data_IF_175898877429
#
_entry.id   IF_175898877429
#
_cell.length_a   1.000
_cell.length_b   1.000
_cell.length_c   1.000
_cell.angle_alpha   90.00
_cell.angle_beta   90.00
_cell.angle_gamma   90.00
#
_symmetry.space_group_name_H-M   'P 1'
#
loop_
_entity.id
_entity.type
_entity.pdbx_description
1 polymer ?
#
# COMPACT_ATOMS: atom_id res chain seq x y z
N UNK A 1 -11.12 6.05 10.05
CA UNK A 1 -10.09 7.35 10.39
C UNK A 1 -9.09 6.35 11.36
N UNK A 2 -7.58 7.00 10.84
CA UNK A 2 -6.47 6.33 11.29
C UNK A 2 -6.38 7.23 12.25
N UNK A 3 -5.53 5.93 13.48
CA UNK A 3 -5.82 6.58 14.71
C UNK A 3 -4.01 6.84 15.50
N UNK A 4 -3.77 7.54 15.73
CA UNK A 4 -2.42 7.65 15.95
C UNK A 4 -2.22 7.79 17.39
N UNK A 5 -1.45 7.41 18.25
CA UNK A 5 -1.19 7.26 19.67
C UNK A 5 0.40 7.91 19.54
N UNK A 6 0.29 9.25 20.66
CA UNK A 6 1.46 9.89 20.77
C UNK A 6 1.89 9.21 22.19
N UNK A 7 3.32 8.83 22.65
CA UNK A 7 3.68 8.26 24.22
C UNK A 7 5.19 9.18 24.30
N UNK A 8 4.87 10.21 25.19
CA UNK A 8 5.69 11.49 24.81
C UNK A 8 5.37 12.07 26.16
N UNK A 9 6.56 12.19 27.10
CA UNK A 9 6.03 12.65 28.94
C UNK A 9 6.57 14.26 28.91
N UNK A 10 7.07 15.08 27.70
CA UNK A 10 6.86 16.33 27.69
C UNK A 10 5.79 16.86 26.92
N UNK A 11 4.85 17.70 27.90
CA UNK A 11 3.44 17.99 27.42
C UNK A 11 3.43 19.14 26.20
N UNK A 12 4.64 19.83 26.09
CA UNK A 12 4.29 20.87 25.22
C UNK A 12 4.80 20.07 23.73
N UNK A 13 5.87 19.20 23.83
CA UNK A 13 6.18 18.66 22.42
C UNK A 13 5.09 17.51 22.32
N UNK A 14 4.79 17.24 23.12
CA UNK A 14 3.14 16.11 22.95
C UNK A 14 1.92 17.02 22.18
N UNK A 15 1.84 17.94 22.79
CA UNK A 15 0.75 18.78 22.66
C UNK A 15 1.34 19.63 20.42
N UNK A 16 2.49 20.04 20.59
CA UNK A 16 3.02 20.45 19.05
C UNK A 16 2.63 19.06 17.72
N UNK A 17 3.10 17.79 18.20
CA UNK A 17 2.79 16.57 17.52
C UNK A 17 1.26 16.64 17.25
N UNK A 18 0.79 16.59 18.47
CA UNK A 18 -0.83 16.28 18.49
C UNK A 18 -1.72 17.28 17.16
N UNK A 19 -1.14 18.32 17.93
CA UNK A 19 -1.73 19.63 16.75
C UNK A 19 -1.66 18.83 15.31
N UNK A 20 -0.68 18.68 14.57
CA UNK A 20 0.22 18.65 13.57
C UNK A 20 -0.85 17.77 12.84
N UNK A 21 -0.52 16.26 13.33
CA UNK A 21 -0.87 15.55 13.08
C UNK A 21 -2.87 15.18 12.84
N UNK A 22 -2.95 16.18 13.83
CA UNK A 22 -4.36 16.33 13.95
C UNK A 22 -4.83 17.20 12.12
N UNK A 23 -4.41 18.57 12.12
CA UNK A 23 -4.51 19.06 11.45
C UNK A 23 -3.91 18.51 9.91
N UNK A 24 -3.40 17.17 9.67
CA UNK A 24 -3.40 16.46 8.58
C UNK A 24 -4.15 15.43 8.48
N UNK A 25 -5.62 15.57 9.31
CA UNK A 25 -6.76 14.24 8.83
C UNK A 25 -6.51 13.20 10.31
N UNK A 26 -5.65 13.38 10.92
CA UNK A 26 -5.21 12.07 11.77
C UNK A 26 -5.94 12.18 13.18
N UNK A 27 -7.19 11.30 13.50
CA UNK A 27 -7.02 11.22 14.94
C UNK A 27 -5.38 10.89 15.30
N UNK A 28 -5.54 11.50 17.05
CA UNK A 28 -4.59 11.48 18.54
C UNK A 28 -5.02 11.10 19.28
N UNK A 29 -4.47 9.99 20.08
CA UNK A 29 -4.42 10.15 21.55
C UNK A 29 -3.19 10.05 21.96
N UNK A 30 -3.26 11.33 22.99
CA UNK A 30 -1.74 11.15 23.84
C UNK A 30 -1.84 10.33 25.04
N UNK A 31 -0.34 10.02 25.13
CA UNK A 31 -0.22 8.98 26.50
C UNK A 31 0.79 9.83 27.38
N UNK A 32 1.36 10.20 28.32
CA UNK A 32 2.35 11.11 29.11
C UNK A 32 3.64 10.37 29.98
N UNK A 33 3.41 8.65 29.79
CA UNK A 33 4.05 7.61 30.16
C UNK A 33 3.93 6.54 29.76
N UNK A 34 5.21 5.95 29.53
CA UNK A 34 5.26 4.24 28.78
C UNK A 34 3.80 3.11 29.50
N UNK A 35 3.97 3.78 30.70
CA UNK A 35 3.22 2.70 31.27
C UNK A 35 1.38 2.62 30.78
N UNK A 36 1.47 4.21 30.89
CA UNK A 36 0.04 4.22 30.28
C UNK A 36 -0.11 4.21 28.46
N UNK A 37 0.64 4.47 28.23
CA UNK A 37 1.20 4.12 26.56
C UNK A 37 1.06 2.87 26.22
N UNK A 38 1.54 1.87 26.99
CA UNK A 38 1.51 0.55 26.68
C UNK A 38 0.36 -0.18 27.16
N UNK A 39 -0.22 -0.20 27.81
CA UNK A 39 -1.61 -0.31 28.31
C UNK A 39 -2.96 -0.25 27.61
N UNK A 40 -2.75 1.46 26.70
CA UNK A 40 -3.51 2.16 25.55
C UNK A 40 -3.02 0.91 24.31
N UNK A 41 -2.11 0.71 23.98
CA UNK A 41 -1.81 -0.29 23.12
C UNK A 41 -2.74 -1.85 23.31
N UNK A 42 -2.86 -1.71 24.42
CA UNK A 42 -2.97 -3.21 24.78
C UNK A 42 -4.89 -3.25 24.73
N UNK A 43 -5.20 -2.12 25.11
CA UNK A 43 -6.65 -1.85 25.31
C UNK A 43 -7.42 -1.53 24.13
N UNK A 44 -6.91 -0.84 23.19
CA UNK A 44 -7.19 -0.08 22.13
C UNK A 44 -6.74 -0.33 21.15
N UNK A 45 -7.42 0.22 19.45
CA UNK A 45 -6.75 -0.24 18.24
C UNK A 45 -6.17 1.09 18.18
N UNK A 46 -4.61 1.17 17.83
CA UNK A 46 -3.91 2.44 16.78
C UNK A 46 -3.41 2.10 15.13
N UNK A 47 -3.68 2.74 14.63
CA UNK A 47 -2.95 2.52 12.84
C UNK A 47 -1.82 2.85 13.01
N UNK A 48 -0.63 4.00 14.28
CA UNK A 48 0.64 4.02 14.60
C UNK A 48 0.99 4.29 15.81
N UNK A 49 1.96 4.13 16.28
CA UNK A 49 2.41 4.74 17.69
C UNK A 49 3.31 5.90 17.50
N UNK A 50 3.98 6.62 18.06
CA UNK A 50 4.92 7.83 18.25
C UNK A 50 5.67 6.86 19.45
N UNK A 51 6.82 7.48 19.64
CA UNK A 51 7.39 6.50 21.31
C UNK A 51 8.28 7.19 20.92
N UNK A 52 8.95 7.90 22.41
CA UNK A 52 9.74 8.45 22.73
C UNK A 52 10.69 7.70 23.18
N UNK A 53 11.84 7.58 22.96
CA UNK A 53 12.38 6.46 23.55
C UNK A 53 13.27 7.14 25.27
N UNK A 54 13.07 8.47 25.42
CA UNK A 54 13.57 8.83 26.55
C UNK A 54 12.80 8.73 27.73
N UNK A 55 11.48 8.08 27.88
CA UNK A 55 10.08 8.16 28.86
C UNK A 55 11.35 7.90 30.47
N UNK A 56 10.82 8.47 31.36
CA UNK A 56 10.82 8.15 32.83
C UNK A 56 10.73 6.55 33.00
N UNK A 57 10.95 6.07 34.10
CA UNK A 57 10.84 5.17 34.57
C UNK A 57 11.17 3.49 33.52
N UNK A 58 10.28 3.97 32.19
CA UNK A 58 10.36 2.79 31.27
C UNK A 58 11.20 2.86 29.83
N UNK A 59 12.40 2.89 29.73
CA UNK A 59 12.82 3.29 28.56
C UNK A 59 11.77 2.90 27.03
N UNK A 60 11.91 3.37 26.16
CA UNK A 60 11.39 3.48 24.94
C UNK A 60 11.60 2.33 23.99
N UNK A 61 12.60 1.60 24.04
CA UNK A 61 13.21 0.51 24.06
C UNK A 61 13.05 -0.85 24.42
N UNK A 62 13.03 -0.64 25.98
CA UNK A 62 12.06 -1.79 26.70
C UNK A 62 10.65 -1.72 26.31
N UNK A 63 10.10 -0.86 25.98
CA UNK A 63 8.32 -0.65 25.59
C UNK A 63 8.13 -0.77 23.96
N UNK A 64 9.03 -0.99 23.26
CA UNK A 64 9.11 -1.46 22.33
C UNK A 64 9.32 -3.03 22.07
N UNK A 65 10.32 -4.09 22.77
CA UNK A 65 10.71 -4.91 22.55
C UNK A 65 8.89 -5.93 23.65
N UNK A 66 8.68 -5.08 24.38
CA UNK A 66 7.20 -5.17 24.62
C UNK A 66 6.36 -5.47 23.91
N UNK A 67 6.19 -4.42 23.13
CA UNK A 67 5.01 -4.68 22.08
C UNK A 67 5.17 -5.50 21.08
N UNK A 68 6.12 -5.40 20.80
CA UNK A 68 6.15 -6.53 19.57
C UNK A 68 6.14 -7.93 19.88
N UNK A 69 6.43 -8.73 21.55
CA UNK A 69 5.21 -9.83 21.74
C UNK A 69 3.89 -9.75 21.75
N UNK A 70 3.34 -8.80 21.15
CA UNK A 70 2.01 -9.02 21.28
C UNK A 70 1.37 -8.50 19.80
N UNK A 71 1.95 -7.31 19.54
CA UNK A 71 1.72 -6.55 18.64
C UNK A 71 2.62 -5.75 17.88
N UNK A 72 2.16 -5.80 16.00
CA UNK A 72 3.08 -5.58 14.57
C UNK A 72 2.62 -4.50 14.56
N UNK A 73 2.30 -3.32 15.55
CA UNK A 73 1.82 -1.52 15.37
C UNK A 73 2.84 -1.09 14.48
N UNK A 74 3.26 -0.69 13.96
CA UNK A 74 4.09 0.07 13.65
C UNK A 74 4.24 1.27 14.46
N UNK A 75 5.52 1.74 15.06
CA UNK A 75 5.96 2.32 15.70
C UNK A 75 7.59 3.36 15.13
N UNK A 76 7.24 4.54 15.39
CA UNK A 76 7.81 5.61 15.19
C UNK A 76 9.24 5.91 16.15
N UNK A 77 9.82 5.86 16.53
CA UNK A 77 10.63 6.36 17.52
C UNK A 77 11.31 7.77 17.00
N UNK A 78 10.57 8.74 18.55
CA UNK A 78 11.27 10.17 18.48
C UNK A 78 12.84 10.04 19.79
N UNK A 79 13.33 10.76 18.97
CA UNK A 79 14.62 10.61 20.33
C UNK A 79 16.08 11.84 19.73
N UNK A 80 16.45 12.23 21.15
CA UNK A 80 17.82 13.18 20.87
C UNK A 80 18.94 12.84 20.43
N UNK A 81 18.66 11.55 20.45
CA UNK A 81 20.62 10.96 20.49
C UNK A 81 20.42 10.28 19.23
N UNK A 82 21.97 11.18 18.58
CA UNK A 82 22.37 11.20 17.11
C UNK A 82 23.36 10.24 17.22
N UNK A 83 23.70 9.15 18.21
CA UNK A 83 24.57 8.03 17.65
C UNK A 83 24.18 7.43 16.85
N UNK A 84 24.51 6.92 15.39
CA UNK A 84 24.39 6.05 14.63
C UNK A 84 24.39 4.13 14.94
N UNK A 85 25.14 4.29 16.02
CA UNK A 85 24.46 2.59 16.94
C UNK A 85 22.98 2.54 17.64
N UNK A 86 22.91 3.57 17.64
CA UNK A 86 21.39 3.17 18.38
C UNK A 86 20.34 3.49 17.58
N UNK A 87 20.44 4.19 16.69
CA UNK A 87 19.63 4.02 15.15
C UNK A 87 19.84 2.34 14.74
N UNK A 88 20.61 1.80 14.37
CA UNK A 88 20.94 0.36 13.73
C UNK A 88 20.17 -0.23 15.05
N UNK A 89 20.32 -0.55 16.16
CA UNK A 89 19.63 -1.43 17.43
C UNK A 89 18.19 -1.29 17.27
N UNK A 90 17.73 -0.13 17.03
CA UNK A 90 16.51 0.14 17.25
C UNK A 90 15.78 -0.09 16.18
N UNK A 91 16.41 -0.85 15.15
CA UNK A 91 15.41 -0.72 13.84
C UNK A 91 15.32 -2.53 14.02
N UNK A 92 16.95 -2.70 14.31
CA UNK A 92 16.87 -4.16 14.87
C UNK A 92 15.88 -5.00 16.04
N UNK A 93 15.77 -3.92 16.91
CA UNK A 93 14.95 -4.05 18.14
C UNK A 93 13.02 -4.17 17.31
N UNK A 94 13.03 -4.03 16.18
CA UNK A 94 11.77 -3.73 15.25
C UNK A 94 10.97 -2.57 15.05
N UNK A 95 11.91 -1.08 15.61
CA UNK A 95 11.02 -0.17 14.96
C UNK A 95 11.03 0.18 13.35
N UNK A 96 9.63 0.68 13.15
CA UNK A 96 9.33 0.87 11.60
C UNK A 96 10.26 2.11 11.33
N UNK A 97 9.96 3.02 12.16
CA UNK A 97 11.41 4.28 11.34
C UNK A 97 11.75 5.03 12.87
N UNK A 98 12.67 6.28 12.46
CA UNK A 98 13.10 7.15 13.43
C UNK A 98 13.14 8.58 12.96
N UNK A 99 13.18 9.29 14.38
CA UNK A 99 12.96 10.71 14.19
C UNK A 99 14.00 11.09 14.94
N UNK A 100 14.98 12.64 14.84
CA UNK A 100 16.02 12.83 15.25
C UNK A 100 15.56 13.75 16.11
N UNK A 101 15.50 14.19 17.53
CA UNK A 101 15.40 15.68 18.14
C UNK A 101 16.03 16.66 17.60
N UNK A 102 16.45 18.23 17.06
CA UNK A 102 14.90 18.49 16.84
C UNK A 102 14.49 18.36 15.17
N UNK A 103 13.17 18.18 15.47
CA UNK A 103 12.82 17.60 14.07
C UNK A 103 11.39 18.72 13.21
N UNK A 104 11.44 18.61 12.17
CA UNK A 104 10.25 19.45 11.62
C UNK A 104 8.68 18.69 11.38
N UNK A 105 8.16 18.98 11.79
CA UNK A 105 6.31 18.67 12.01
C UNK A 105 6.20 18.38 10.99
N UNK A 106 6.41 18.86 9.76
CA UNK A 106 6.24 18.18 7.82
C UNK A 106 6.93 16.98 8.04
N UNK A 107 8.21 16.84 8.57
CA UNK A 107 8.97 15.62 8.43
C UNK A 107 8.25 14.69 9.05
N UNK A 108 7.77 14.69 10.63
CA UNK A 108 7.16 14.31 11.40
C UNK A 108 5.64 13.46 10.54
N UNK A 109 5.12 14.30 9.92
CA UNK A 109 3.53 13.69 9.24
C UNK A 109 4.13 12.78 8.32
N UNK A 110 5.14 13.10 7.37
CA UNK A 110 5.81 12.41 5.96
C UNK A 110 6.20 11.11 6.17
N UNK A 111 6.42 10.94 7.47
CA UNK A 111 6.62 9.95 8.00
C UNK A 111 5.66 8.94 8.66
N UNK A 112 4.80 9.73 8.90
CA UNK A 112 3.51 8.93 9.27
C UNK A 112 2.73 8.51 8.40
N UNK A 113 2.28 9.25 7.23
CA UNK A 113 2.05 9.07 6.12
C UNK A 113 2.81 7.67 5.33
N UNK A 114 4.37 7.92 5.85
CA UNK A 114 4.82 6.58 4.51
C UNK A 114 4.90 5.56 5.50
N UNK A 115 4.80 5.52 6.87
CA UNK A 115 5.09 4.29 7.90
C UNK A 115 3.25 4.03 7.48
N UNK A 116 2.23 4.67 7.67
CA UNK A 116 1.03 4.25 7.32
C UNK A 116 0.78 3.55 6.50
N UNK A 117 1.12 3.86 5.06
CA UNK A 117 1.00 3.40 3.70
C UNK A 117 2.02 2.40 3.65
N UNK A 118 3.10 1.85 4.33
CA UNK A 118 4.09 0.60 4.62
C UNK A 118 3.48 0.00 5.28
N UNK A 119 2.94 0.59 5.97
CA UNK A 119 1.99 -0.89 7.26
C UNK A 119 0.53 -1.17 6.84
N UNK A 120 0.01 -0.30 5.91
CA UNK A 120 -1.48 -0.85 4.79
C UNK A 120 -0.80 -2.08 4.01
N UNK A 121 0.43 -1.31 3.33
CA UNK A 121 0.90 -2.32 2.70
C UNK A 121 1.11 -4.13 3.51
N UNK A 122 1.64 -3.99 4.70
CA UNK A 122 2.56 -5.20 5.49
C UNK A 122 0.78 -5.78 6.51
N UNK A 123 0.28 -4.67 6.86
CA UNK A 123 -1.14 -5.33 7.59
C UNK A 123 -1.77 -6.16 6.71
N UNK A 124 -2.05 -6.12 5.36
CA UNK A 124 -2.47 -6.70 4.00
C UNK A 124 -2.05 -7.74 3.80
N UNK A 125 -0.71 -8.15 4.46
CA UNK A 125 0.32 -9.41 4.21
C UNK A 125 -0.01 -10.37 5.51
N UNK A 126 -1.05 -9.97 6.40
CA UNK A 126 -0.81 -10.72 8.17
C UNK A 126 -2.19 -10.98 8.02
N UNK A 127 -2.97 -10.22 7.79
CA UNK A 127 -4.62 -10.92 7.98
C UNK A 127 -5.54 -10.56 6.40
N UNK A 128 -5.34 -11.62 5.72
CA UNK A 128 -6.24 -11.39 4.52
C UNK A 128 -5.23 -11.01 3.22
N UNK A 129 -4.32 -11.46 2.74
CA UNK A 129 -4.12 -11.66 1.28
C UNK A 129 -5.23 -10.23 0.66
N UNK A 130 -4.83 -8.90 0.58
CA UNK A 130 -4.77 -7.87 -0.26
C UNK A 130 -3.43 -7.60 -1.36
N UNK A 131 -3.85 -8.95 -2.01
CA UNK A 131 -3.91 -9.06 -3.46
C UNK A 131 -4.41 -8.17 -4.11
N UNK A 132 -2.97 -6.85 -4.95
CA UNK A 132 -3.27 -7.12 -6.65
C UNK A 132 -3.80 -8.13 -7.17
N UNK A 133 -4.72 -8.45 -6.66
CA UNK A 133 -6.06 -9.99 -7.78
C UNK A 133 -6.85 -8.80 -8.05
N UNK A 134 -7.13 -8.55 -9.47
CA UNK A 134 -8.16 -8.16 -9.63
C UNK A 134 -8.87 -9.50 -10.76
N UNK A 135 -10.20 -9.46 -9.56
CA UNK A 135 -11.14 -10.55 -10.59
C UNK A 135 -12.07 -10.37 -11.30
N UNK A 136 -11.98 -10.89 -12.52
CA UNK A 136 -12.96 -10.51 -13.50
C UNK A 136 -13.66 -12.01 -14.17
N UNK A 137 -15.14 -12.12 -13.95
CA UNK A 137 -14.73 -13.44 -14.14
C UNK A 137 -14.31 -14.69 -13.66
N UNK A 138 -13.91 -15.66 -14.05
CA UNK A 138 -12.71 -16.75 -13.99
C UNK A 138 -11.37 -16.25 -13.99
N UNK A 139 -10.78 -14.98 -14.46
CA UNK A 139 -10.17 -14.47 -14.62
C UNK A 139 -9.17 -14.01 -13.06
N UNK A 140 -8.42 -14.25 -12.64
CA UNK A 140 -7.51 -13.25 -11.82
C UNK A 140 -5.80 -13.18 -11.96
N UNK A 141 -6.02 -11.61 -11.69
CA UNK A 141 -4.83 -11.02 -12.29
C UNK A 141 -3.82 -10.71 -11.07
N UNK A 142 -3.06 -11.07 -10.83
CA UNK A 142 -1.90 -10.87 -9.94
C UNK A 142 -1.27 -9.43 -10.32
N UNK A 143 -1.14 -8.48 -9.90
CA UNK A 143 -0.18 -7.42 -10.27
C UNK A 143 1.48 -7.52 -9.60
N UNK A 144 1.47 -8.13 -8.35
CA UNK A 144 2.73 -8.34 -7.92
C UNK A 144 3.93 -9.35 -8.57
N UNK A 145 2.86 -10.28 -8.63
CA UNK A 145 3.90 -11.31 -9.67
C UNK A 145 3.84 -10.98 -10.76
N UNK A 146 3.28 -10.54 -11.91
CA UNK A 146 2.59 -10.14 -13.11
C UNK A 146 2.20 -11.49 -13.52
N UNK A 147 1.32 -12.37 -12.75
CA UNK A 147 0.82 -13.37 -13.38
C UNK A 147 -0.80 -13.09 -13.45
N UNK A 148 -1.61 -13.45 -14.79
CA UNK A 148 -2.75 -13.79 -14.93
C UNK A 148 -3.37 -14.63 -15.25
N UNK A 149 -4.29 -15.60 -14.05
CA UNK A 149 -4.96 -16.83 -14.25
C UNK A 149 -6.35 -16.99 -14.98
N UNK A 150 -6.45 -17.80 -15.32
CA UNK A 150 -8.19 -18.18 -15.79
C UNK A 150 -8.60 -19.40 -15.10
N UNK A 151 -9.33 -19.77 -13.86
CA UNK A 151 -9.63 -21.04 -12.79
C UNK A 151 -8.21 -21.56 -12.30
N UNK A 152 -7.66 -20.66 -11.66
CA UNK A 152 -6.46 -21.03 -10.98
C UNK A 152 -5.39 -21.06 -12.25
N UNK A 153 -5.69 -21.84 -13.56
CA UNK A 153 -4.21 -22.09 -14.40
C UNK A 153 -3.42 -20.64 -14.92
N UNK A 154 -2.56 -20.68 -14.95
CA UNK A 154 -1.72 -19.47 -15.84
C UNK A 154 -2.05 -18.96 -17.35
N UNK A 155 -2.13 -18.23 -17.46
CA UNK A 155 -1.91 -17.63 -19.08
C UNK A 155 -0.79 -16.96 -19.96
N UNK A 156 -0.19 -17.92 -20.51
CA UNK A 156 0.74 -17.45 -21.12
C UNK A 156 0.50 -16.38 -21.99
N UNK A 157 0.93 -15.17 -21.14
CA UNK A 157 1.05 -13.69 -22.54
C UNK A 157 2.11 -13.36 -22.60
N UNK A 158 2.26 -12.87 -23.80
CA UNK A 158 3.90 -11.52 -23.92
C UNK A 158 3.58 -10.39 -23.28
N UNK A 159 4.56 -9.64 -23.00
CA UNK A 159 4.56 -8.66 -22.11
C UNK A 159 3.09 -7.49 -22.41
N UNK A 160 3.33 -7.06 -23.88
CA UNK A 160 2.01 -6.36 -24.45
C UNK A 160 1.20 -6.58 -24.08
N UNK A 161 0.87 -8.28 -24.32
CA UNK A 161 -0.26 -9.00 -23.75
C UNK A 161 -1.12 -8.96 -22.33
N UNK A 162 0.09 -8.83 -22.07
CA UNK A 162 -0.37 -8.81 -20.53
C UNK A 162 -0.65 -7.13 -20.06
N UNK A 163 0.29 -6.13 -20.30
CA UNK A 163 0.03 -4.77 -20.35
C UNK A 163 -1.45 -4.36 -20.74
N UNK A 164 -2.20 -5.06 -21.99
CA UNK A 164 -3.41 -4.84 -22.43
C UNK A 164 -4.33 -5.54 -21.71
N UNK A 165 -4.04 -6.26 -21.23
CA UNK A 165 -5.05 -7.35 -20.36
C UNK A 165 -5.11 -6.95 -18.59
N UNK A 166 -3.95 -6.27 -18.39
CA UNK A 166 -4.12 -5.53 -17.03
C UNK A 166 -4.63 -4.10 -16.47
N UNK A 167 -4.75 -3.50 -18.15
CA UNK A 167 -4.94 -2.33 -18.53
C UNK A 167 -6.36 -2.32 -18.59
N UNK A 168 -7.25 -3.44 -18.71
CA UNK A 168 -8.62 -3.78 -19.21
C UNK A 168 -8.94 -4.08 -18.01
N UNK A 169 -8.42 -4.76 -17.54
CA UNK A 169 -8.88 -5.65 -15.93
C UNK A 169 -9.16 -4.54 -14.79
N UNK A 170 -7.76 -3.58 -14.47
CA UNK A 170 -7.77 -2.86 -13.80
C UNK A 170 -9.31 -1.70 -13.87
N UNK A 171 -9.63 -1.23 -14.88
CA UNK A 171 -10.78 -0.41 -15.72
C UNK A 171 -11.96 -1.10 -16.54
N UNK A 172 -12.69 -1.63 -15.70
CA UNK A 172 -13.81 -3.08 -16.39
C UNK A 172 -15.04 -2.45 -16.64
N UNK A 173 -14.73 -1.08 -16.32
CA UNK A 173 -16.47 0.07 -16.68
C UNK A 173 -16.28 1.50 -18.26
N UNK A 174 -14.73 0.84 -18.45
CA UNK A 174 -13.54 2.20 -19.20
C UNK A 174 -14.20 1.52 -21.06
N UNK A 175 -14.19 2.17 -21.67
CA UNK A 175 -13.96 1.77 -22.90
C UNK A 175 -12.47 2.99 -23.55
N UNK A 176 -11.85 1.99 -24.39
CA UNK A 176 -10.33 2.52 -24.29
C UNK A 176 -10.52 2.79 -25.61
N UNK A 177 -10.39 4.04 -26.56
CA UNK A 177 -10.13 4.22 -27.92
C UNK A 177 -8.43 3.17 -27.98
N UNK A 178 -8.43 2.91 -29.47
CA UNK A 178 -7.06 2.11 -29.80
C UNK A 178 -6.20 2.91 -29.82
N UNK A 179 -6.09 4.69 -29.95
CA UNK A 179 -4.96 5.44 -29.66
C UNK A 179 -4.56 4.99 -28.03
N UNK A 180 -5.58 5.60 -27.44
CA UNK A 180 -5.47 5.84 -25.97
C UNK A 180 -4.55 4.33 -25.47
N UNK A 181 -5.00 3.26 -25.84
CA UNK A 181 -4.38 1.96 -25.61
C UNK A 181 -3.10 1.74 -26.10
N UNK A 182 -2.89 2.13 -27.28
CA UNK A 182 -1.35 2.42 -28.15
C UNK A 182 0.00 3.31 -27.35
N UNK A 183 -0.86 4.22 -26.82
CA UNK A 183 -0.23 5.70 -26.07
C UNK A 183 0.38 4.97 -24.22
N UNK A 184 -0.62 4.38 -23.98
CA UNK A 184 -0.65 3.72 -22.49
C UNK A 184 0.24 2.54 -22.64
N UNK A 185 0.32 1.86 -23.77
CA UNK A 185 1.38 0.74 -23.51
C UNK A 185 2.49 0.61 -23.80
N UNK A 186 2.63 1.58 -25.24
CA UNK A 186 4.00 1.85 -26.07
C UNK A 186 4.58 3.04 -25.49
N UNK A 187 3.94 4.19 -24.90
CA UNK A 187 4.49 5.60 -24.49
C UNK A 187 4.93 6.31 -25.59
N UNK A 188 4.78 5.98 -26.38
CA UNK A 188 4.73 7.00 -28.01
C UNK A 188 3.29 7.54 -28.58
N UNK A 189 3.42 8.07 -29.61
CA UNK A 189 2.22 9.25 -29.84
C UNK A 189 1.19 7.65 -30.88
N UNK A 190 0.25 8.04 -31.09
CA UNK A 190 -0.31 7.12 -31.93
C UNK A 190 -0.37 7.62 -33.41
N UNK A 191 0.75 7.06 -33.97
CA UNK A 191 0.75 7.00 -35.79
C UNK A 191 -0.60 6.72 -36.54
N UNK A 192 -1.67 6.18 -35.95
CA UNK A 192 -2.95 5.81 -36.90
C UNK A 192 -2.09 4.07 -37.21
N UNK A 193 -1.54 3.29 -36.73
CA UNK A 193 -1.41 1.89 -37.66
C UNK A 193 -2.32 1.30 -36.10
N UNK A 194 -3.15 0.93 -36.37
CA UNK A 194 -4.47 0.01 -35.55
C UNK A 194 -3.78 -1.38 -35.89
N UNK A 195 -3.08 -2.04 -36.51
CA UNK A 195 -3.39 -3.26 -36.91
C UNK A 195 -2.51 -3.75 -35.50
N UNK A 196 -1.09 -3.63 -34.88
CA UNK A 196 -0.65 -3.63 -33.68
C UNK A 196 -1.64 -4.53 -32.31
N UNK A 197 -2.68 -3.14 -32.36
CA UNK A 197 -3.77 -3.24 -31.04
C UNK A 197 -4.55 -4.12 -31.21
N UNK A 198 -4.81 -4.49 -32.67
CA UNK A 198 -5.67 -5.48 -33.31
C UNK A 198 -5.22 -6.79 -33.01
N UNK A 199 -4.13 -6.62 -33.57
CA UNK A 199 -3.11 -8.08 -33.60
C UNK A 199 -3.43 -8.40 -32.15
N UNK A 200 -2.52 -8.08 -30.62
CA UNK A 200 -2.97 -8.46 -29.40
C UNK A 200 -4.25 -8.32 -28.91
N UNK A 201 -5.53 -7.79 -29.65
CA UNK A 201 -6.38 -8.14 -29.20
C UNK A 201 -6.87 -9.69 -29.60
N UNK A 202 -6.66 -9.78 -30.51
CA UNK A 202 -6.69 -11.09 -31.93
C UNK A 202 -6.17 -12.30 -30.57
N UNK A 203 -5.07 -12.18 -30.20
CA UNK A 203 -4.30 -13.18 -29.54
C UNK A 203 -4.53 -13.38 -28.35
N UNK A 204 -4.92 -11.81 -27.07
CA UNK A 204 -5.22 -12.58 -26.09
C UNK A 204 -6.39 -13.09 -25.89
N UNK A 205 -7.79 -12.75 -26.99
CA UNK A 205 -9.00 -13.51 -27.18
C UNK A 205 -8.68 -14.92 -27.54
N UNK A 206 -7.62 -15.13 -28.17
CA UNK A 206 -7.40 -16.58 -28.71
C UNK A 206 -6.64 -17.28 -27.85
N UNK A 207 -6.45 -17.21 -26.83
CA UNK A 207 -5.29 -17.67 -25.62
C UNK A 207 -6.53 -17.46 -24.59
N UNK A 208 -7.68 -16.75 -24.23
CA UNK A 208 -8.55 -16.90 -23.48
C UNK A 208 -9.70 -17.80 -23.98
N UNK A 209 -10.12 -18.08 -25.06
CA UNK A 209 -11.02 -18.76 -25.78
C UNK A 209 -10.50 -20.31 -25.09
N UNK A 210 -9.07 -20.68 -25.23
CA UNK A 210 -8.30 -22.06 -25.16
C UNK A 210 -8.44 -22.81 -23.66
N UNK A 211 -8.99 -21.59 -22.65
CA UNK A 211 -9.21 -22.03 -21.53
C UNK A 211 -10.77 -21.83 -20.94
N UNK A 212 -11.96 -21.14 -21.82
CA UNK A 212 -13.05 -20.86 -21.54
C UNK A 212 -13.29 -21.05 -23.01
N UNK A 213 -13.83 -21.67 -23.67
CA UNK A 213 -14.54 -21.13 -25.08
C UNK A 213 -15.91 -20.98 -25.19
N UNK A 214 -16.84 -20.50 -24.13
CA UNK A 214 -18.03 -20.18 -24.44
C UNK A 214 -18.15 -19.24 -23.67
N UNK A 215 -17.15 -18.58 -23.39
CA UNK A 215 -16.95 -16.77 -22.75
C UNK A 215 -16.34 -16.16 -23.45
N UNK A 216 -17.18 -14.69 -23.36
CA UNK A 216 -16.27 -13.90 -24.12
C UNK A 216 -15.70 -12.86 -23.17
N UNK A 217 -14.48 -12.46 -23.28
CA UNK A 217 -13.95 -11.34 -22.03
C UNK A 217 -13.80 -10.14 -22.90
N UNK A 218 -12.85 -9.40 -24.00
CA UNK A 218 -13.54 -8.33 -24.24
C UNK A 218 -14.38 -8.34 -25.80
N UNK A 219 -15.05 -6.81 -25.67
CA UNK A 219 -16.29 -6.62 -26.26
C UNK A 219 -15.34 -4.99 -27.41
N UNK A 220 -15.84 -5.73 -28.38
CA UNK A 220 -15.13 -4.57 -29.47
C UNK A 220 -16.47 -3.63 -29.32
N UNK A 221 -16.13 -2.23 -29.07
CA UNK A 221 -17.13 -1.01 -29.36
C UNK A 221 -16.90 -0.65 -30.77
N UNK A 222 -17.68 -0.89 -31.57
CA UNK A 222 -17.93 -0.58 -32.64
C UNK A 222 -17.88 1.85 -32.82
N UNK A 223 -16.14 1.96 -33.77
CA UNK A 223 -15.99 2.78 -33.95
C UNK A 223 -15.36 3.98 -32.98
N UNK A 224 -15.41 2.67 -31.26
CA UNK A 224 -14.48 3.49 -30.35
C UNK A 224 -13.73 2.76 -29.62
N UNK A 225 -13.56 1.50 -29.81
CA UNK A 225 -12.69 0.73 -29.52
C UNK A 225 -12.63 -0.63 -28.55
N UNK A 226 -11.94 -0.92 -27.38
CA UNK A 226 -12.17 -2.15 -26.59
C UNK A 226 -12.31 -1.59 -25.18
N UNK A 227 -13.24 -2.71 -24.54
CA UNK A 227 -13.76 -3.17 -23.35
C UNK A 227 -13.76 -4.14 -22.72
N UNK A 228 -13.91 -4.74 -21.39
CA UNK A 228 -14.16 -6.21 -20.84
C UNK A 228 -15.85 -6.10 -20.84
N UNK A 229 -16.58 -6.87 -20.83
CA UNK A 229 -18.25 -6.98 -20.93
C UNK A 229 -18.20 -7.00 -19.72
N UNK A 230 -19.70 -6.32 -19.86
CA UNK A 230 -19.80 -5.98 -18.60
C UNK A 230 -20.27 -7.61 -17.66
N UNK A 231 -20.33 -6.79 -16.67
CA UNK A 231 -20.60 -8.24 -15.74
C UNK A 231 -22.04 -8.30 -15.23
#
# INVERSE_FOLDING_TARGET
MENILIIEDNQDVNLMLAQSIKSAGYGVKSSFTGIDGLNEIKTNSYSLVLLDIMLPYKSGDEILKEVRQFSQIPIIIISAKDMISTKIDLLKLGADDYITKPFDLGEVVARIESNLRRYSISNHMASDYVTNLFKYKDITLDENNKEIKINNCLLDLTAKEYMILELLIKNQNKVFSKANLYESIWHEEYIGDDNAIKTHISNIRSKLKKFNPNENYIETVWGLGYRLFKK
#
